data_IF_226109175752
#
_entry.id   IF_226109175752
#
_cell.length_a   1.000
_cell.length_b   1.000
_cell.length_c   1.000
_cell.angle_alpha   90.00
_cell.angle_beta   90.00
_cell.angle_gamma   90.00
#
_symmetry.space_group_name_H-M   'P 1'
#
loop_
_entity.id
_entity.type
_entity.pdbx_description
1 polymer ?
#
# COMPACT_ATOMS: atom_id res chain seq x y z
N UNK A 1 24.45 -15.93 18.55
CA UNK A 1 23.07 -15.57 17.96
C UNK A 1 23.07 -16.04 16.36
N UNK A 2 22.37 -17.28 16.02
CA UNK A 2 22.21 -17.51 14.43
C UNK A 2 22.22 -16.48 13.50
N UNK A 3 23.19 -16.20 12.71
CA UNK A 3 22.84 -15.15 11.58
C UNK A 3 21.30 -14.90 11.07
N UNK A 4 21.03 -13.84 10.93
CA UNK A 4 19.41 -13.41 10.56
C UNK A 4 19.37 -14.06 8.64
N UNK A 5 19.13 -14.68 8.28
CA UNK A 5 18.91 -15.23 7.11
C UNK A 5 18.22 -14.11 6.30
N UNK A 6 18.97 -13.00 5.52
CA UNK A 6 18.67 -12.26 4.92
C UNK A 6 17.72 -12.44 3.68
N UNK A 7 18.14 -14.02 2.86
CA UNK A 7 17.72 -14.07 2.11
C UNK A 7 16.01 -14.90 1.74
N UNK A 8 15.59 -14.94 2.86
CA UNK A 8 14.14 -15.75 2.57
C UNK A 8 13.36 -15.44 1.61
N UNK A 9 13.04 -14.15 1.07
CA UNK A 9 13.15 -13.27 0.32
C UNK A 9 13.21 -14.28 -1.20
N UNK A 10 14.51 -14.07 -1.25
CA UNK A 10 15.17 -14.70 -2.60
C UNK A 10 14.59 -15.79 -2.66
N UNK A 11 14.70 -16.66 -1.66
CA UNK A 11 14.21 -18.19 -1.72
C UNK A 11 12.90 -18.18 -1.77
N UNK A 12 11.78 -17.60 -1.79
CA UNK A 12 10.74 -17.33 -2.44
C UNK A 12 10.93 -16.80 -3.94
N UNK A 13 11.57 -16.00 -4.69
CA UNK A 13 11.92 -15.36 -5.94
C UNK A 13 11.88 -16.53 -6.73
N UNK A 14 12.84 -17.33 -6.22
CA UNK A 14 13.62 -18.44 -7.19
C UNK A 14 12.69 -19.73 -7.05
N UNK A 15 12.07 -19.62 -6.21
CA UNK A 15 10.70 -20.92 -6.76
C UNK A 15 10.38 -21.33 -8.18
N UNK A 16 10.42 -22.77 -9.26
CA UNK A 16 10.06 -22.44 -10.19
C UNK A 16 8.83 -22.46 -10.26
N UNK A 17 7.94 -22.93 -9.29
CA UNK A 17 6.63 -22.97 -9.41
C UNK A 17 5.97 -22.08 -7.75
N UNK A 18 5.72 -20.81 -8.54
CA UNK A 18 5.17 -20.10 -7.01
C UNK A 18 4.37 -20.52 -6.04
N UNK A 19 3.21 -21.60 -6.44
CA UNK A 19 1.74 -22.19 -5.60
C UNK A 19 3.02 -23.12 -4.99
N UNK A 20 4.01 -23.72 -4.80
CA UNK A 20 5.04 -24.45 -3.95
C UNK A 20 5.14 -23.63 -2.38
N UNK A 21 4.71 -22.70 -2.66
CA UNK A 21 4.49 -21.82 -1.33
C UNK A 21 3.23 -21.65 -0.64
N UNK A 22 3.27 -21.91 0.74
CA UNK A 22 2.09 -21.68 1.58
C UNK A 22 1.23 -20.79 1.47
N UNK A 23 -0.38 -20.86 1.39
CA UNK A 23 -1.15 -19.89 0.94
C UNK A 23 -1.14 -18.62 2.22
N UNK A 24 -0.23 -18.87 3.54
CA UNK A 24 0.09 -18.66 4.31
C UNK A 24 1.27 -17.47 4.10
N UNK A 25 1.82 -17.10 3.31
CA UNK A 25 2.58 -16.84 2.80
C UNK A 25 2.41 -16.22 0.97
N UNK A 26 2.29 -17.07 0.48
CA UNK A 26 1.59 -16.52 -1.06
C UNK A 26 0.29 -15.84 -1.52
N UNK A 27 0.24 -14.33 -1.59
CA UNK A 27 -1.24 -13.91 -1.86
C UNK A 27 -1.83 -14.26 -3.09
N UNK A 28 -0.75 -13.77 -4.26
CA UNK A 28 -0.74 -13.98 -5.95
C UNK A 28 0.08 -14.09 -6.01
N UNK A 29 0.68 -14.24 -7.59
CA UNK A 29 1.64 -14.11 -8.58
C UNK A 29 1.00 -14.02 -9.76
N UNK A 30 2.10 -13.70 -10.74
CA UNK A 30 1.94 -13.53 -12.09
C UNK A 30 2.85 -14.56 -12.78
N UNK A 31 3.38 -14.06 -13.90
CA UNK A 31 4.63 -14.87 -14.30
C UNK A 31 6.25 -14.74 -14.54
N UNK A 32 5.98 -13.44 -13.30
CA UNK A 32 7.05 -12.43 -13.73
C UNK A 32 7.22 -11.76 -12.22
N UNK A 33 6.31 -12.20 -11.89
CA UNK A 33 6.23 -11.42 -9.65
C UNK A 33 5.36 -12.13 -8.83
N UNK A 34 5.86 -12.06 -7.27
CA UNK A 34 5.30 -12.71 -6.21
C UNK A 34 4.51 -11.72 -5.76
N UNK A 35 3.50 -12.18 -4.81
CA UNK A 35 3.07 -11.02 -4.06
C UNK A 35 2.67 -11.91 -2.24
N UNK A 36 3.29 -11.89 -1.43
CA UNK A 36 3.53 -12.24 -0.68
C UNK A 36 3.20 -11.66 0.48
N UNK A 37 2.02 -12.24 1.75
CA UNK A 37 2.14 -11.36 3.29
C UNK A 37 3.43 -10.72 3.53
N UNK A 38 3.47 -9.72 4.24
CA UNK A 38 4.79 -9.58 4.78
C UNK A 38 4.76 -10.27 6.69
N UNK A 39 5.41 -11.37 7.13
CA UNK A 39 5.61 -11.34 8.12
C UNK A 39 5.63 -11.20 9.15
N UNK A 40 5.98 -9.84 9.52
CA UNK A 40 6.29 -8.97 10.47
C UNK A 40 5.17 -7.84 9.95
N UNK A 41 3.94 -7.43 9.50
CA UNK A 41 3.55 -6.23 9.43
C UNK A 41 3.34 -5.31 9.93
N UNK A 42 3.65 -4.46 9.12
CA UNK A 42 3.71 -2.80 10.24
C UNK A 42 2.24 -1.83 9.92
N UNK A 43 1.29 -2.02 9.57
CA UNK A 43 -0.07 -2.09 9.33
C UNK A 43 -1.26 -2.87 9.13
N UNK A 44 -2.27 -2.61 9.20
CA UNK A 44 -3.27 -3.29 9.16
C UNK A 44 -3.49 -4.54 8.03
N UNK A 45 -2.86 -4.03 6.69
CA UNK A 45 -2.33 -4.56 5.73
C UNK A 45 -1.17 -4.26 5.23
N UNK A 46 -0.51 -5.20 4.91
CA UNK A 46 1.07 -5.05 4.62
C UNK A 46 1.45 -6.45 3.65
N UNK A 47 2.01 -5.96 2.54
CA UNK A 47 2.08 -6.71 1.43
C UNK A 47 3.80 -6.39 1.10
N UNK A 48 4.17 -7.92 0.14
CA UNK A 48 5.67 -7.15 -0.64
C UNK A 48 5.01 -7.78 -1.65
N UNK A 49 5.19 -7.14 -2.84
CA UNK A 49 5.68 -7.19 -4.62
C UNK A 49 7.12 -7.41 -4.53
N UNK A 50 7.28 -8.97 -5.37
CA UNK A 50 8.89 -9.46 -5.38
C UNK A 50 8.58 -9.84 -6.94
N UNK A 51 9.77 -9.10 -7.22
CA UNK A 51 10.38 -10.12 -9.00
C UNK A 51 10.55 -11.45 -8.74
N UNK A 52 10.62 -11.68 -9.51
CA UNK A 52 11.12 -12.95 -9.86
C UNK A 52 12.15 -13.19 -10.46
N UNK A 53 13.19 -14.65 -10.10
CA UNK A 53 14.66 -14.41 -11.28
C UNK A 53 14.12 -15.19 -12.20
N UNK A 54 14.22 -14.28 -13.66
CA UNK A 54 13.93 -14.76 -14.76
C UNK A 54 14.94 -14.49 -15.46
N UNK A 55 15.75 -15.43 -16.39
CA UNK A 55 16.56 -14.60 -17.30
C UNK A 55 15.83 -13.67 -18.48
N UNK A 56 17.08 -13.11 -18.64
CA UNK A 56 18.00 -12.20 -18.43
C UNK A 56 19.09 -12.06 -16.89
N UNK A 57 17.57 -11.65 -16.21
CA UNK A 57 17.32 -11.06 -14.67
C UNK A 57 18.60 -11.94 -14.31
N UNK A 58 19.12 -10.92 -13.06
CA UNK A 58 20.24 -12.06 -12.26
C UNK A 58 19.51 -11.98 -10.65
N UNK A 59 19.60 -12.68 -9.82
CA UNK A 59 19.84 -12.52 -8.51
C UNK A 59 20.33 -11.38 -7.98
N UNK A 60 21.82 -10.84 -8.25
CA UNK A 60 22.66 -9.81 -7.89
C UNK A 60 22.08 -8.39 -8.19
N UNK A 61 21.51 -8.28 -9.42
CA UNK A 61 20.76 -7.30 -9.89
C UNK A 61 19.32 -7.10 -8.89
N UNK A 62 18.73 -8.02 -9.17
CA UNK A 62 17.41 -7.83 -8.16
C UNK A 62 17.77 -8.04 -6.68
N UNK A 63 18.85 -7.89 -6.20
CA UNK A 63 19.78 -7.55 -4.19
C UNK A 63 18.43 -6.91 -3.78
N UNK A 64 18.32 -5.80 -4.29
CA UNK A 64 17.71 -3.95 -3.74
C UNK A 64 17.69 -3.22 -4.58
N UNK A 65 16.67 -2.00 -4.42
CA UNK A 65 16.34 -1.45 -5.54
C UNK A 65 17.66 -0.67 -5.56
N UNK A 66 18.86 0.19 -5.34
CA UNK A 66 20.37 0.35 -5.52
C UNK A 66 20.73 -0.61 -6.27
N UNK A 67 20.93 -2.06 -6.24
CA UNK A 67 21.07 -3.14 -7.25
C UNK A 67 20.86 -2.71 -8.29
N UNK A 68 18.82 -2.93 -8.59
CA UNK A 68 18.37 -2.70 -9.89
C UNK A 68 18.23 -1.43 -10.85
N UNK A 69 19.01 -0.14 -10.01
CA UNK A 69 19.10 1.07 -10.63
C UNK A 69 20.18 0.73 -11.63
N UNK A 70 21.41 0.21 -10.93
CA UNK A 70 22.87 -0.04 -11.42
C UNK A 70 22.70 -0.13 -12.56
N UNK A 71 21.74 -1.41 -12.77
CA UNK A 71 21.51 -1.63 -14.39
C UNK A 71 21.62 -0.86 -15.50
N UNK A 72 21.28 -1.30 -16.93
CA UNK A 72 20.83 -0.87 -17.80
C UNK A 72 19.23 0.12 -17.50
N UNK A 73 19.34 1.57 -17.82
CA UNK A 73 17.94 1.98 -16.90
C UNK A 73 16.82 1.45 -17.76
N UNK A 74 16.94 1.31 -18.94
CA UNK A 74 15.34 0.80 -19.56
C UNK A 74 14.95 -0.60 -19.02
N UNK A 75 15.99 -1.88 -18.73
CA UNK A 75 16.12 -2.45 -18.20
C UNK A 75 15.37 -2.38 -16.59
N UNK A 76 15.98 -1.68 -16.15
CA UNK A 76 15.48 -1.13 -15.07
C UNK A 76 14.29 -0.41 -14.21
N UNK A 77 13.86 0.72 -15.46
CA UNK A 77 12.91 1.01 -15.72
C UNK A 77 11.44 0.11 -16.02
N UNK A 78 11.48 -0.77 -16.80
CA UNK A 78 10.89 -2.08 -17.20
C UNK A 78 9.96 -2.91 -15.91
N UNK A 79 11.81 -3.36 -15.03
CA UNK A 79 10.73 -4.32 -13.75
C UNK A 79 10.01 -3.56 -12.62
N UNK A 80 10.46 -2.28 -12.27
CA UNK A 80 10.04 -1.09 -11.60
C UNK A 80 8.41 -1.14 -11.75
N UNK A 81 8.41 -0.47 -13.26
CA UNK A 81 6.68 -0.58 -13.96
C UNK A 81 6.18 -1.97 -13.59
N UNK A 82 6.90 -3.17 -14.26
CA UNK A 82 5.96 -3.81 -13.78
C UNK A 82 5.59 -4.70 -12.56
N UNK A 83 6.67 -4.05 -11.31
CA UNK A 83 5.90 -4.19 -9.86
C UNK A 83 5.10 -3.50 -9.09
N UNK A 84 4.98 -2.06 -10.29
CA UNK A 84 3.96 -1.17 -10.04
C UNK A 84 2.69 -1.34 -10.86
N UNK A 85 2.47 -1.87 -11.68
CA UNK A 85 1.37 -2.50 -12.40
C UNK A 85 1.08 -3.69 -11.09
N UNK A 86 1.62 -4.76 -11.06
CA UNK A 86 1.09 -5.70 -9.76
C UNK A 86 0.86 -4.95 -8.88
N UNK A 87 1.36 -4.28 -8.19
CA UNK A 87 0.85 -3.63 -6.84
C UNK A 87 -0.40 -2.32 -7.21
N UNK A 88 -0.96 -2.32 -7.97
CA UNK A 88 -2.08 -1.89 -8.55
C UNK A 88 -2.87 -2.21 -8.00
N UNK A 89 -2.96 -3.70 -9.05
CA UNK A 89 -3.49 -4.88 -8.60
C UNK A 89 -4.02 -5.10 -7.20
N UNK A 90 -3.05 -5.09 -6.36
CA UNK A 90 -2.85 -5.66 -4.90
C UNK A 90 -3.61 -4.12 -4.06
N UNK A 91 -3.23 -3.36 -4.61
CA UNK A 91 -4.46 -1.84 -4.23
C UNK A 91 -5.75 -1.99 -4.00
N UNK A 92 -6.09 -2.72 -5.13
CA UNK A 92 -7.26 -2.70 -5.54
C UNK A 92 -7.94 -3.90 -4.98
N UNK A 93 -7.32 -4.54 -4.57
CA UNK A 93 -7.36 -6.33 -3.78
C UNK A 93 -8.02 -5.51 -2.06
N UNK A 94 -7.00 -5.03 -1.86
CA UNK A 94 -6.84 -4.26 -0.26
C UNK A 94 -7.56 -3.43 -0.27
N UNK A 95 -8.15 -2.24 -1.19
CA UNK A 95 -9.62 -1.35 -0.59
C UNK A 95 -10.51 -2.44 -0.86
N UNK A 96 -10.89 -3.41 -1.99
CA UNK A 96 -12.17 -3.92 -1.56
C UNK A 96 -12.15 -4.55 0.28
N UNK A 97 -11.03 -5.11 -0.15
CA UNK A 97 -10.88 -5.92 1.67
C UNK A 97 -11.39 -4.61 2.97
N UNK A 98 -10.64 -3.49 2.68
CA UNK A 98 -11.24 -2.35 3.41
C UNK A 98 -12.50 -1.52 3.30
N UNK A 99 -13.62 -2.09 2.02
CA UNK A 99 -14.88 -1.72 2.53
C UNK A 99 -15.97 -2.94 3.31
N UNK A 100 -15.13 -4.12 2.49
CA UNK A 100 -16.07 -5.38 3.18
C UNK A 100 -15.57 -5.32 4.31
N UNK A 101 -14.55 -4.99 5.17
CA UNK A 101 -14.47 -5.18 6.68
C UNK A 101 -14.81 -3.89 7.27
N UNK A 102 -14.27 -2.87 7.13
CA UNK A 102 -14.59 -1.40 7.69
C UNK A 102 -15.88 -0.04 6.94
N UNK A 103 -16.09 -0.64 5.73
CA UNK A 103 -17.51 0.05 5.15
C UNK A 103 -16.27 1.36 4.17
N UNK A 104 -15.25 1.41 4.40
CA UNK A 104 -14.55 2.83 4.34
C UNK A 104 -13.22 2.25 3.45
N UNK A 105 -12.37 3.46 2.92
CA UNK A 105 -10.86 3.00 1.99
C UNK A 105 -10.02 4.36 3.07
N UNK A 106 -8.93 3.67 3.34
CA UNK A 106 -8.13 4.72 3.58
C UNK A 106 -6.80 4.52 2.81
N UNK A 107 -5.88 5.49 3.00
CA UNK A 107 -4.56 5.48 2.02
C UNK A 107 -3.78 4.45 2.02
N UNK A 108 -3.24 4.08 1.11
CA UNK A 108 -2.38 3.15 0.76
C UNK A 108 -1.31 3.46 0.00
N UNK A 109 -0.27 3.36 0.66
CA UNK A 109 1.70 3.37 0.41
C UNK A 109 1.94 2.38 -0.11
N UNK A 110 2.75 2.72 -1.80
CA UNK A 110 3.06 1.28 -2.15
C UNK A 110 5.13 2.65 -2.71
N UNK A 111 5.73 1.82 -2.29
CA UNK A 111 7.47 2.20 -2.18
C UNK A 111 8.00 1.36 -1.50
N UNK A 112 9.34 1.42 -1.59
CA UNK A 112 10.42 1.00 -1.18
C UNK A 112 10.95 1.20 -0.28
N UNK A 113 12.16 0.23 0.88
CA UNK A 113 12.77 1.22 1.55
C UNK A 113 13.95 1.49 0.86
N UNK A 114 14.83 2.85 0.36
CA UNK A 114 16.11 3.33 0.55
C UNK A 114 17.34 2.18 0.69
N UNK A 115 17.29 1.82 1.97
CA UNK A 115 18.26 0.75 2.42
C UNK A 115 17.20 -0.64 2.76
N UNK A 116 17.42 -1.65 2.38
CA UNK A 116 16.43 -2.60 2.99
C UNK A 116 16.90 -3.33 3.97
N UNK A 117 15.73 -3.84 4.77
CA UNK A 117 16.02 -5.09 5.88
C UNK A 117 16.35 -6.52 5.48
N UNK A 118 15.78 -6.48 4.35
CA UNK A 118 16.09 -8.12 3.65
C UNK A 118 16.37 -7.62 2.14
N UNK A 119 17.41 -8.93 1.91
CA UNK A 119 18.23 -9.08 0.60
C UNK A 119 17.15 -9.72 -0.32
N UNK A 120 16.62 -9.39 -1.39
CA UNK A 120 15.82 -9.55 -2.76
C UNK A 120 15.01 -8.38 -2.56
N UNK A 121 14.90 -7.43 -3.96
CA UNK A 121 14.03 -6.06 -4.23
C UNK A 121 12.34 -6.82 -3.89
N UNK A 122 11.90 -6.03 -2.57
CA UNK A 122 10.49 -6.19 -2.42
C UNK A 122 9.63 -4.42 -2.30
N UNK A 123 8.84 -4.53 -3.40
CA UNK A 123 7.82 -3.41 -3.15
C UNK A 123 6.76 -3.28 -2.36
N UNK A 124 6.69 -2.49 -1.06
CA UNK A 124 5.94 -2.46 -0.38
C UNK A 124 4.30 -2.35 -0.62
N UNK A 125 3.47 -2.66 -0.50
CA UNK A 125 1.70 -2.41 -0.55
C UNK A 125 1.75 -2.30 0.73
N UNK A 126 1.06 -1.37 1.57
CA UNK A 126 1.01 -0.98 3.00
C UNK A 126 0.25 -0.15 3.08
N UNK A 127 -1.10 0.15 4.61
CA UNK A 127 -1.84 1.09 4.68
C UNK A 127 -1.34 1.54 5.64
N UNK A 128 -1.66 2.97 5.56
CA UNK A 128 -1.46 4.10 6.14
C UNK A 128 -1.43 4.09 7.40
N UNK A 129 -2.45 3.12 7.96
CA UNK A 129 -2.79 3.28 9.91
C UNK A 129 -1.57 3.13 10.59
N UNK A 130 -0.75 2.19 10.10
CA UNK A 130 0.84 1.99 10.69
C UNK A 130 0.06 0.94 11.99
N UNK A 131 -0.81 0.57 12.35
CA UNK A 131 -1.42 -0.34 13.35
C UNK A 131 -0.74 -1.78 13.41
N UNK A 132 -0.06 -1.88 14.27
CA UNK A 132 0.32 -3.45 14.25
C UNK A 132 1.01 -3.78 15.63
N UNK A 133 0.66 -5.12 16.22
CA UNK A 133 1.60 -5.48 16.79
C UNK A 133 3.15 -5.76 16.36
N UNK A 134 3.21 -6.05 15.13
CA UNK A 134 4.97 -5.75 14.63
C UNK A 134 5.77 -4.76 14.68
N UNK A 135 4.52 -3.33 14.72
CA UNK A 135 5.19 -2.45 14.98
C UNK A 135 5.58 -2.10 16.50
N UNK A 136 7.11 -2.41 16.48
CA UNK A 136 8.06 -2.41 17.65
C UNK A 136 8.58 -1.73 18.29
N UNK A 137 10.19 -0.62 17.04
CA UNK A 137 10.87 -0.31 17.36
C UNK A 137 10.73 1.50 16.71
N UNK A 138 11.25 2.65 16.81
CA UNK A 138 11.98 3.76 16.28
C UNK A 138 12.01 3.46 15.00
N UNK A 139 13.11 2.65 14.62
CA UNK A 139 13.28 1.98 13.21
C UNK A 139 12.10 1.52 12.17
N UNK A 140 11.41 0.47 13.01
CA UNK A 140 10.17 -0.04 11.78
C UNK A 140 8.98 1.47 11.56
N UNK A 141 8.87 2.33 12.71
CA UNK A 141 8.11 2.99 12.17
C UNK A 141 8.64 4.16 11.52
N UNK A 142 9.66 5.10 11.65
CA UNK A 142 10.43 5.48 11.09
C UNK A 142 11.07 5.23 9.04
N UNK A 143 10.99 3.81 9.00
CA UNK A 143 11.21 3.58 7.83
C UNK A 143 9.72 3.27 6.88
N UNK A 144 8.77 3.54 7.42
CA UNK A 144 7.43 3.73 6.93
C UNK A 144 7.20 5.14 6.62
N UNK A 145 7.52 6.20 7.85
CA UNK A 145 6.90 7.52 7.68
C UNK A 145 7.30 7.96 6.38
N UNK A 146 5.86 8.80 5.90
CA UNK A 146 5.45 8.96 4.45
C UNK A 146 6.76 9.97 4.13
N UNK A 147 7.14 11.17 4.88
CA UNK A 147 7.74 12.46 4.67
C UNK A 147 9.19 12.40 5.21
N UNK A 148 9.86 10.77 5.69
CA UNK A 148 10.94 11.15 6.43
C UNK A 148 12.36 10.87 5.40
N UNK A 149 11.94 10.49 4.31
CA UNK A 149 12.73 9.82 2.67
C UNK A 149 13.40 8.75 2.77
N UNK A 150 13.20 7.61 4.13
CA UNK A 150 13.57 6.72 4.12
C UNK A 150 12.83 6.02 2.89
N UNK A 151 11.33 5.88 3.48
CA UNK A 151 10.69 4.93 2.30
C UNK A 151 10.28 5.95 1.02
N UNK A 152 10.41 5.44 0.19
CA UNK A 152 10.49 5.76 -1.33
C UNK A 152 9.24 5.51 -2.24
N UNK A 153 8.58 6.21 -2.38
CA UNK A 153 7.68 5.82 -3.03
C UNK A 153 7.77 5.97 -4.00
N UNK A 154 6.57 4.42 -5.06
CA UNK A 154 7.37 4.39 -6.09
C UNK A 154 7.24 5.46 -7.28
N UNK A 155 5.99 6.82 -7.12
CA UNK A 155 6.05 7.67 -7.71
C UNK A 155 6.98 8.38 -8.08
N UNK A 156 7.84 8.49 -7.08
CA UNK A 156 9.02 9.38 -6.98
C UNK A 156 10.26 8.57 -7.45
N UNK A 157 10.08 7.13 -7.60
CA UNK A 157 11.17 6.47 -7.73
C UNK A 157 10.58 5.99 -9.55
N UNK A 158 9.94 6.07 -9.97
CA UNK A 158 9.71 5.86 -11.29
C UNK A 158 9.27 7.43 -12.09
N UNK A 159 9.67 8.73 -11.35
CA UNK A 159 9.74 9.75 -11.92
C UNK A 159 11.28 9.89 -12.21
N UNK A 160 12.25 9.65 -11.26
CA UNK A 160 13.54 9.70 -11.60
C UNK A 160 14.35 9.45 -13.10
N UNK A 161 13.38 7.82 -13.62
CA UNK A 161 13.69 7.72 -14.82
C UNK A 161 13.75 8.72 -16.34
N UNK A 162 12.47 9.35 -15.99
CA UNK A 162 12.37 10.69 -16.96
C UNK A 162 13.62 11.83 -16.74
N UNK A 163 14.08 11.67 -15.33
CA UNK A 163 14.90 12.80 -15.11
C UNK A 163 16.37 13.18 -16.17
N UNK A 164 17.00 14.37 -15.95
CA UNK A 164 18.21 14.14 -16.42
C UNK A 164 19.12 13.92 -15.75
N UNK A 165 20.12 12.83 -16.64
CA UNK A 165 21.09 11.68 -15.99
C UNK A 165 21.73 11.86 -14.78
N UNK A 166 22.44 13.57 -14.79
CA UNK A 166 22.77 13.66 -13.34
C UNK A 166 21.77 13.97 -11.99
N UNK A 167 20.53 13.78 -12.17
CA UNK A 167 19.55 13.55 -11.18
C UNK A 167 19.95 11.91 -10.76
N UNK A 168 19.36 11.00 -11.71
CA UNK A 168 19.48 9.83 -12.20
C UNK A 168 20.32 9.22 -11.25
N UNK A 169 21.48 9.82 -11.07
CA UNK A 169 23.00 9.38 -11.04
C UNK A 169 22.95 9.61 -9.43
N UNK A 170 22.35 10.56 -8.90
CA UNK A 170 22.26 11.15 -7.69
C UNK A 170 21.50 10.14 -7.06
N UNK A 171 19.99 10.14 -7.41
CA UNK A 171 19.32 9.33 -6.88
C UNK A 171 19.40 7.73 -6.55
N UNK A 172 19.83 7.37 -7.90
CA UNK A 172 20.28 5.54 -7.64
C UNK A 172 20.85 5.22 -7.07
N UNK A 173 22.13 6.22 -6.09
CA UNK A 173 23.40 5.91 -5.62
C UNK A 173 22.55 5.27 -4.07
N UNK A 174 21.72 5.77 -3.41
CA UNK A 174 21.25 5.13 -2.72
C UNK A 174 21.53 4.65 -1.30
N UNK A 175 23.02 5.57 -1.03
CA UNK A 175 23.88 5.40 0.17
C UNK A 175 23.74 5.39 1.50
N UNK A 176 24.23 4.20 1.91
CA UNK A 176 23.25 4.04 3.38
C UNK A 176 23.84 5.08 4.32
N UNK A 177 25.04 5.85 4.22
CA UNK A 177 24.82 6.95 5.00
C UNK A 177 24.11 8.13 5.04
N UNK A 178 23.44 8.26 3.90
CA UNK A 178 22.79 9.31 3.75
C UNK A 178 21.19 9.14 4.34
N UNK A 179 20.86 7.25 4.28
CA UNK A 179 19.61 7.28 4.35
C UNK A 179 19.27 6.55 6.47
N UNK A 180 20.46 5.42 6.15
CA UNK A 180 20.40 5.39 7.72
C UNK A 180 19.96 6.06 9.22
N UNK A 181 20.62 7.60 9.01
CA UNK A 181 20.47 8.57 10.06
C UNK A 181 19.54 8.61 10.24
N UNK A 182 18.10 9.27 9.38
CA UNK A 182 16.77 9.37 9.07
C UNK A 182 15.87 8.26 10.20
N UNK A 183 16.10 6.87 10.00
CA UNK A 183 15.67 5.95 11.38
C UNK A 183 15.78 6.30 12.12
N UNK A 184 16.88 7.40 13.05
CA UNK A 184 17.01 7.54 14.50
C UNK A 184 16.25 9.00 14.38
N UNK A 185 15.61 9.74 13.82
CA UNK A 185 15.31 11.00 14.14
C UNK A 185 13.76 10.58 15.08
N UNK A 186 13.55 11.55 15.29
CA UNK A 186 12.14 11.70 16.45
C UNK A 186 11.01 11.12 15.67
N UNK A 187 10.22 10.77 16.67
CA UNK A 187 9.41 9.95 16.60
C UNK A 187 7.93 10.91 16.48
N UNK A 188 7.93 11.16 15.08
CA UNK A 188 6.42 12.45 14.63
C UNK A 188 5.23 11.32 14.21
N UNK A 189 4.44 11.43 14.20
CA UNK A 189 2.85 11.00 13.81
C UNK A 189 3.05 11.76 12.27
N UNK A 190 2.71 10.78 11.36
CA UNK A 190 2.54 10.89 9.94
C UNK A 190 1.54 11.69 9.97
N UNK A 191 0.17 11.51 10.44
CA UNK A 191 -0.68 12.44 9.71
C UNK A 191 -1.23 13.78 10.60
N UNK A 192 -0.57 13.99 11.90
CA UNK A 192 -0.44 15.48 12.79
C UNK A 192 0.60 16.01 12.95
N UNK A 193 1.68 15.81 12.81
CA UNK A 193 3.34 15.87 12.91
C UNK A 193 3.15 16.44 14.86
N UNK A 194 2.91 15.55 15.54
CA UNK A 194 2.97 15.45 17.13
C UNK A 194 4.27 14.44 17.35
N UNK A 195 4.52 15.01 18.45
CA UNK A 195 6.29 14.01 18.55
C UNK A 195 5.71 13.26 19.92
N UNK A 196 6.42 11.72 20.04
CA UNK A 196 6.74 11.21 21.10
C UNK A 196 8.02 10.60 21.67
N UNK A 197 7.83 10.31 22.47
CA UNK A 197 9.00 9.76 23.12
C UNK A 197 9.04 8.57 23.46
N UNK A 198 8.34 7.69 22.83
CA UNK A 198 8.39 6.22 22.66
C UNK A 198 7.33 5.88 21.71
N UNK A 199 7.58 4.28 21.26
CA UNK A 199 6.80 3.65 20.34
C UNK A 199 5.67 3.48 20.83
N UNK A 200 4.91 3.10 22.20
CA UNK A 200 4.05 2.98 23.06
C UNK A 200 3.25 3.96 22.73
N UNK A 201 3.48 5.06 23.16
CA UNK A 201 2.83 6.29 23.18
C UNK A 201 2.11 6.62 21.51
N UNK A 202 2.97 6.55 21.12
CA UNK A 202 2.70 6.56 19.57
C UNK A 202 1.72 5.70 18.96
N UNK A 203 2.10 4.20 18.92
CA UNK A 203 0.72 3.58 19.19
C UNK A 203 -0.62 3.48 19.88
N UNK A 204 0.24 3.78 20.84
CA UNK A 204 -1.81 4.12 21.54
C UNK A 204 -2.51 5.96 20.85
N UNK A 205 -1.79 7.10 20.57
CA UNK A 205 -1.70 7.71 19.39
C UNK A 205 -2.56 7.65 18.21
N UNK A 206 -1.77 6.60 17.38
CA UNK A 206 -2.28 6.65 15.95
C UNK A 206 -3.72 5.56 16.01
N UNK A 207 -3.93 4.06 17.06
CA UNK A 207 -4.72 3.88 17.44
C UNK A 207 -5.99 4.57 17.91
N UNK A 208 -6.18 5.86 18.51
CA UNK A 208 -7.07 6.93 18.69
C UNK A 208 -7.20 7.44 17.62
N UNK A 209 -6.15 8.20 16.86
CA UNK A 209 -6.95 8.75 15.53
C UNK A 209 -7.36 7.61 14.81
N UNK A 210 -7.37 5.97 14.87
CA UNK A 210 -8.23 5.09 13.78
C UNK A 210 -9.65 5.07 14.26
N UNK A 211 -9.51 5.19 15.98
CA UNK A 211 -10.86 4.68 16.31
C UNK A 211 -11.66 5.81 15.86
N UNK A 212 -11.39 7.16 16.17
CA UNK A 212 -12.14 8.50 15.44
C UNK A 212 -12.32 8.28 14.51
N UNK A 213 -11.44 7.96 13.55
CA UNK A 213 -12.00 7.95 11.62
C UNK A 213 -12.85 6.85 11.58
N UNK A 214 -12.97 5.34 12.65
CA UNK A 214 -14.12 4.83 12.26
C UNK A 214 -15.20 5.05 12.77
N UNK A 215 -15.06 5.65 14.00
CA UNK A 215 -16.50 6.26 14.62
C UNK A 215 -17.13 7.73 13.09
N UNK A 216 -16.24 8.28 12.81
CA UNK A 216 -16.70 9.25 12.35
C UNK A 216 -17.21 8.98 10.55
N UNK A 217 -16.47 7.47 10.03
CA UNK A 217 -17.00 7.00 8.71
C UNK A 217 -18.57 6.09 9.08
N UNK A 218 -18.36 5.51 10.01
CA UNK A 218 -19.77 4.64 10.79
C UNK A 218 -21.33 5.73 10.73
N UNK A 219 -20.92 6.69 11.34
CA UNK A 219 -21.58 7.87 11.26
C UNK A 219 -22.17 8.35 9.91
N UNK A 220 -21.37 8.81 9.25
CA UNK A 220 -21.39 8.97 7.28
C UNK A 220 -22.30 7.86 6.86
N UNK A 221 -22.19 6.44 6.84
CA UNK A 221 -22.75 5.42 6.47
C UNK A 221 -24.13 5.51 6.61
N UNK A 222 -23.92 5.68 7.93
CA UNK A 222 -25.80 5.61 9.07
C UNK A 222 -26.35 6.69 8.41
N UNK A 223 -26.01 8.33 8.26
CA UNK A 223 -26.82 9.03 7.63
C UNK A 223 -27.08 8.89 6.15
N UNK A 224 -26.24 8.01 5.77
CA UNK A 224 -26.24 8.20 3.78
C UNK A 224 -27.60 7.20 3.58
N UNK A 225 -27.33 5.72 4.54
CA UNK A 225 -28.80 4.54 4.41
C UNK A 225 -30.01 5.28 4.87
N UNK A 226 -29.81 6.35 5.97
CA UNK A 226 -31.00 6.95 6.51
C UNK A 226 -32.12 7.54 5.36
N UNK A 227 -31.05 8.55 4.59
CA UNK A 227 -31.43 9.47 3.20
C UNK A 227 -31.60 8.63 2.06
N UNK A 228 -30.86 7.39 1.70
CA UNK A 228 -31.27 6.58 0.68
C UNK A 228 -32.49 5.93 0.80
N UNK A 229 -33.23 5.28 1.89
CA UNK A 229 -34.11 4.98 2.50
C UNK A 229 -35.32 6.47 2.32
N UNK A 230 -35.13 7.26 3.11
CA UNK A 230 -36.11 8.77 2.62
C UNK A 230 -36.29 9.18 1.32
N UNK A 231 -35.32 8.96 0.21
CA UNK A 231 -35.45 9.29 -0.73
C UNK A 231 -36.04 8.03 -1.83
N UNK A 232 -35.79 6.60 -1.40
CA UNK A 232 -36.73 5.16 -2.19
C UNK A 232 -38.05 5.84 -2.08
N UNK A 233 -38.43 6.17 -0.12
CA UNK A 233 -39.95 5.63 0.00
C UNK A 233 -40.78 7.29 -0.47
N UNK A 234 -39.91 8.14 -0.77
CA UNK A 234 -40.67 9.33 -1.39
C UNK A 234 -40.63 8.69 -2.96
N UNK A 235 -39.78 8.19 -3.80
CA UNK A 235 -39.90 7.90 -5.00
C UNK A 235 -41.13 6.86 -5.11
N UNK A 236 -41.24 5.61 -4.18
CA UNK A 236 -42.52 4.57 -4.43
C UNK A 236 -43.65 5.64 -4.06
N UNK A 237 -43.76 6.77 -2.75
CA UNK A 237 -45.04 7.35 -2.92
C UNK A 237 -45.43 8.27 -4.31
N UNK A 238 -44.39 8.79 -5.35
CA UNK A 238 -44.93 9.48 -6.35
C UNK A 238 -44.95 8.54 -7.55
N UNK A 239 -44.62 7.40 -7.66
CA UNK A 239 -45.33 6.50 -8.18
C UNK A 239 -46.55 5.88 -8.65
N UNK A 240 -47.25 5.74 -7.03
CA UNK A 240 -48.30 5.27 -6.08
C UNK A 240 -49.76 6.16 -6.55
N UNK A 241 -49.69 7.12 -7.04
CA UNK A 241 -50.67 8.04 -7.19
C UNK A 241 -51.12 8.13 -8.80
N UNK A 242 -52.39 7.50 -8.59
CA UNK A 242 -53.24 7.49 -9.77
C UNK A 242 -53.64 8.54 -11.05
N UNK A 243 -52.85 8.03 -11.75
CA UNK A 243 -53.46 9.31 -13.01
C UNK A 243 -54.82 9.79 -13.41
N UNK A 244 -55.01 10.54 -12.53
CA UNK A 244 -56.75 10.88 -12.87
C UNK A 244 -57.05 11.68 -14.20
N UNK A 245 -57.02 10.55 -15.16
CA UNK A 245 -57.54 11.23 -16.78
C UNK A 245 -58.84 11.30 -16.37
N UNK A 246 -59.13 12.45 -16.17
CA UNK A 246 -60.51 13.40 -17.15
C UNK A 246 -61.24 12.97 -18.24
N UNK A 247 -61.68 11.60 -18.22
CA UNK A 247 -62.11 11.38 -19.23
C UNK A 247 -62.95 12.20 -19.49
N UNK A 248 -63.46 13.59 -20.92
CA UNK A 248 -63.90 14.15 -21.13
C UNK A 248 -64.79 13.94 -21.63
N UNK A 249 -65.84 13.25 -21.26
CA UNK A 249 -67.37 13.15 -22.03
C UNK A 249 -68.07 14.99 -22.34
N UNK A 250 -67.12 15.18 -23.64
CA UNK A 250 -67.90 16.28 -24.62
C UNK A 250 -68.82 15.82 -24.99
N UNK A 251 -70.08 15.97 -25.06
CA UNK A 251 -71.61 15.56 -26.07
C UNK A 251 -71.76 16.33 -27.36
N UNK A 252 -72.63 16.24 -28.23
CA UNK A 252 -72.39 16.65 -29.61
C UNK A 252 -73.34 18.09 -29.54
N UNK A 253 -73.04 18.91 -30.72
CA UNK A 253 -73.91 19.29 -31.74
C UNK A 253 -72.78 19.94 -32.58
#
# INVERSE_FOLDING_TARGET
MPMPNLTVLRTYALKPNPTDLPSSVLFCHTETSLTIFDAYPKAMFHFLVLPRVIPPTTTSELMSLRSLLAVEKERAWGIVEMLGKDAEQVRGMVEDEMVKRYGFKWDIWIGFHSVPSMEHLHLHVISSDLISPALKNKKHYNSFHPKLGFFLHLKDVLSWFDSDPSYFDMMSGLKKDQYEPLLKEDLVCWECDKAFKNIPALKTHLQGIWDERVRREKNRLEKKRKRDHEDEEAAATQTSLPSNKRVDTGDAS
#
